data_IF_484186181589
#
_entry.id   IF_484186181589
#
_cell.length_a   1.000
_cell.length_b   1.000
_cell.length_c   1.000
_cell.angle_alpha   90.00
_cell.angle_beta   90.00
_cell.angle_gamma   90.00
#
_symmetry.space_group_name_H-M   'P 1'
#
loop_
_entity.id
_entity.type
_entity.pdbx_description
1 polymer ?
#
# COMPACT_ATOMS: atom_id res chain seq x y z
N UNK A 1 26.94 8.72 -3.90
CA UNK A 1 26.32 10.08 -3.59
C UNK A 1 24.34 10.28 -3.74
N UNK A 2 24.38 9.35 -5.19
CA UNK A 2 22.86 9.01 -5.09
C UNK A 2 21.93 8.47 -4.56
N UNK A 3 22.40 7.36 -3.74
CA UNK A 3 21.34 6.84 -2.53
C UNK A 3 21.15 7.40 -1.57
N UNK A 4 21.79 8.29 -0.95
CA UNK A 4 21.18 9.30 0.39
C UNK A 4 20.47 9.93 -0.16
N UNK A 5 19.89 10.53 -1.46
CA UNK A 5 18.99 11.76 -2.17
C UNK A 5 17.66 10.31 -1.57
N UNK A 6 17.58 9.09 -2.08
CA UNK A 6 15.97 7.87 -2.11
C UNK A 6 15.23 8.11 -0.64
N UNK A 7 16.70 7.98 0.15
CA UNK A 7 16.41 8.19 1.63
C UNK A 7 15.69 8.86 2.71
N UNK A 8 15.74 9.75 2.37
CA UNK A 8 15.01 10.90 2.97
C UNK A 8 13.68 11.74 2.12
N UNK A 9 12.66 11.90 2.62
CA UNK A 9 11.65 13.38 1.76
C UNK A 9 12.12 14.80 1.81
N UNK A 10 13.05 15.06 2.73
CA UNK A 10 13.21 16.32 3.40
C UNK A 10 14.82 16.84 2.87
N UNK A 11 15.22 18.32 2.59
CA UNK A 11 16.26 18.63 1.66
C UNK A 11 17.37 18.57 2.98
N UNK A 12 16.48 18.50 4.78
CA UNK A 12 17.47 18.75 5.59
C UNK A 12 17.86 17.47 6.21
N UNK A 13 17.37 16.29 5.24
CA UNK A 13 18.34 15.11 5.86
C UNK A 13 17.74 14.60 7.02
N UNK A 14 17.04 14.90 8.10
CA UNK A 14 16.88 14.69 9.76
C UNK A 14 16.33 13.41 9.86
N UNK A 15 15.55 12.92 8.86
CA UNK A 15 15.41 11.48 8.58
C UNK A 15 15.24 10.30 7.79
N UNK A 16 15.37 8.82 7.41
CA UNK A 16 14.88 7.96 6.67
C UNK A 16 13.63 7.68 6.68
N UNK A 17 13.12 7.60 5.78
CA UNK A 17 11.62 7.33 5.56
C UNK A 17 11.15 5.69 4.59
N UNK A 18 10.31 5.28 5.59
CA UNK A 18 9.62 4.70 4.12
C UNK A 18 8.99 5.19 3.39
N UNK A 19 8.61 5.82 2.99
CA UNK A 19 7.69 6.88 2.01
C UNK A 19 8.70 7.10 1.29
N UNK A 20 9.87 7.26 1.22
CA UNK A 20 10.48 7.51 0.36
C UNK A 20 11.81 5.90 -0.18
N UNK A 21 11.83 5.15 0.80
CA UNK A 21 12.54 4.34 0.21
C UNK A 21 11.72 2.69 -0.56
N UNK A 22 10.43 2.55 0.01
CA UNK A 22 9.95 1.71 -0.60
C UNK A 22 9.44 1.88 -1.89
N UNK A 23 8.68 3.51 -2.59
CA UNK A 23 8.54 3.83 -4.11
C UNK A 23 9.54 4.38 -4.84
N UNK A 24 10.67 3.92 -3.54
CA UNK A 24 12.14 4.14 -4.39
C UNK A 24 12.17 2.65 -5.56
N UNK A 25 12.41 1.66 -4.44
CA UNK A 25 12.25 0.37 -4.36
C UNK A 25 11.96 -0.01 -5.80
N UNK A 26 10.09 0.10 -5.93
CA UNK A 26 9.43 0.02 -6.85
C UNK A 26 9.37 0.53 -8.00
N UNK A 27 10.08 1.64 -8.04
CA UNK A 27 10.70 2.59 -8.79
C UNK A 27 11.90 1.56 -9.68
N UNK A 28 12.81 1.83 -8.99
CA UNK A 28 13.61 0.84 -9.71
C UNK A 28 13.80 -0.45 -10.11
N UNK A 29 12.76 -0.99 -9.28
CA UNK A 29 12.48 -2.47 -9.84
C UNK A 29 11.93 -2.74 -10.87
N UNK A 30 10.60 -1.78 -10.91
CA UNK A 30 9.91 -1.11 -12.56
C UNK A 30 10.85 -0.47 -13.73
N UNK A 31 12.02 -0.24 -13.62
CA UNK A 31 13.45 0.41 -14.37
C UNK A 31 14.01 -0.53 -14.71
N UNK A 32 14.31 -1.54 -13.60
CA UNK A 32 15.08 -2.98 -14.48
C UNK A 32 14.27 -3.37 -15.24
N UNK A 33 12.86 -3.64 -14.80
CA UNK A 33 11.78 -4.79 -15.62
C UNK A 33 11.87 -3.77 -17.14
N UNK A 34 11.48 -2.81 -17.16
CA UNK A 34 11.57 -1.89 -19.04
C UNK A 34 13.06 -1.79 -19.36
N UNK A 35 14.16 -1.89 -18.79
CA UNK A 35 15.29 -1.47 -19.10
C UNK A 35 16.29 -2.82 -19.07
N UNK A 36 16.10 -4.03 -18.40
CA UNK A 36 17.32 -4.55 -18.23
C UNK A 36 18.37 -4.57 -17.68
N UNK A 37 18.92 -3.19 -17.34
CA UNK A 37 19.87 -2.46 -16.46
C UNK A 37 19.78 -3.05 -15.06
N UNK A 38 21.45 -4.01 -14.95
CA UNK A 38 21.00 -4.15 -13.47
C UNK A 38 21.66 -3.49 -12.41
N UNK A 39 22.13 -2.26 -12.84
CA UNK A 39 22.34 -1.02 -11.34
C UNK A 39 20.92 -0.70 -10.75
N UNK A 40 19.35 -0.85 -11.89
CA UNK A 40 18.58 -0.57 -11.41
C UNK A 40 17.71 -1.40 -9.95
N UNK A 41 18.14 -3.23 -10.30
CA UNK A 41 17.79 -3.98 -9.51
C UNK A 41 18.49 -3.98 -8.47
N UNK A 42 20.26 -3.77 -8.40
CA UNK A 42 20.68 -3.57 -7.50
C UNK A 42 20.33 -2.22 -6.73
N UNK A 43 19.94 -1.08 -6.84
CA UNK A 43 19.39 0.14 -6.41
C UNK A 43 18.08 -0.31 -5.54
N UNK A 44 16.94 -1.29 -6.54
CA UNK A 44 15.82 -1.40 -6.00
C UNK A 44 16.23 -2.40 -4.49
N UNK A 45 16.60 -3.46 -4.78
CA UNK A 45 17.05 -4.41 -3.88
C UNK A 45 18.01 -3.94 -2.74
N UNK A 46 18.51 -2.95 -2.85
CA UNK A 46 19.38 -2.53 -1.80
C UNK A 46 18.09 -1.30 -0.62
N UNK A 47 17.44 -0.75 -1.33
CA UNK A 47 16.76 0.02 -0.75
C UNK A 47 15.06 -0.84 -0.24
N UNK A 48 14.93 -1.80 -0.93
CA UNK A 48 13.72 -2.89 -0.02
C UNK A 48 14.69 -3.43 1.21
N UNK A 49 15.77 -3.83 1.25
CA UNK A 49 16.36 -4.44 2.28
C UNK A 49 16.99 -3.98 3.56
N UNK A 50 17.59 -2.02 2.85
CA UNK A 50 17.48 -1.43 4.08
C UNK A 50 16.46 -0.87 4.78
N UNK A 51 15.12 -1.12 4.29
CA UNK A 51 13.94 -0.42 4.88
C UNK A 51 13.63 -1.61 5.68
N UNK A 52 13.15 -3.32 5.07
CA UNK A 52 13.03 -4.02 5.66
C UNK A 52 13.90 -4.26 7.10
N UNK A 53 14.98 -3.81 6.82
CA UNK A 53 15.95 -3.90 8.51
C UNK A 53 16.03 -3.17 9.32
N UNK A 54 15.25 -2.24 8.90
CA UNK A 54 15.34 -0.77 9.36
C UNK A 54 14.03 -0.20 9.87
N UNK A 55 12.90 -0.61 9.16
CA UNK A 55 11.54 -0.35 9.91
C UNK A 55 10.27 -0.77 9.64
N UNK A 56 10.88 -2.30 9.85
CA UNK A 56 10.16 -3.02 9.45
C UNK A 56 9.56 -3.73 11.27
N UNK A 57 8.14 -3.63 11.57
CA UNK A 57 8.24 -3.89 13.15
C UNK A 57 8.18 -5.74 12.48
N UNK A 58 8.74 -6.43 13.60
CA UNK A 58 8.53 -7.94 13.63
C UNK A 58 7.58 -8.31 14.34
N UNK A 59 6.62 -7.78 14.88
CA UNK A 59 5.29 -8.26 15.56
C UNK A 59 4.59 -8.15 14.66
N UNK A 60 3.96 -7.86 13.81
CA UNK A 60 3.10 -8.06 12.74
C UNK A 60 3.54 -7.52 11.56
N UNK A 61 5.14 -7.62 11.03
CA UNK A 61 5.38 -7.28 9.68
C UNK A 61 4.93 -5.96 8.70
N UNK A 62 4.37 -5.20 9.15
CA UNK A 62 3.96 -3.82 8.79
C UNK A 62 4.99 -2.70 9.16
N UNK A 63 5.15 -1.93 8.49
CA UNK A 63 6.21 -1.01 8.19
C UNK A 63 6.30 0.29 9.10
N UNK A 64 6.77 0.57 9.84
CA UNK A 64 7.04 1.87 10.51
C UNK A 64 7.18 2.95 9.07
N UNK A 65 7.35 4.63 10.15
CA UNK A 65 7.04 5.50 9.13
C UNK A 65 8.38 6.09 8.73
N UNK A 66 9.17 5.97 9.95
CA UNK A 66 10.84 6.72 9.67
C UNK A 66 11.08 6.35 10.80
N UNK A 67 12.82 6.73 10.52
CA UNK A 67 13.76 6.40 12.02
C UNK A 67 14.73 7.62 11.52
N UNK A 68 14.81 8.66 12.72
CA UNK A 68 15.52 9.59 12.76
C UNK A 68 17.10 9.05 12.52
N UNK A 69 17.90 10.32 12.65
CA UNK A 69 19.70 10.00 12.34
C UNK A 69 19.99 10.16 14.13
N UNK A 70 19.40 10.34 15.09
CA UNK A 70 19.92 9.72 16.35
C UNK A 70 19.08 7.96 16.55
N UNK A 71 18.59 7.49 15.41
CA UNK A 71 17.78 6.09 15.67
C UNK A 71 16.64 6.02 16.13
N UNK A 72 15.66 7.03 16.45
CA UNK A 72 14.35 7.52 17.02
C UNK A 72 13.57 6.70 15.63
N UNK A 73 12.75 5.99 16.06
CA UNK A 73 11.99 5.20 15.04
C UNK A 73 10.08 5.99 15.49
N UNK A 74 9.93 6.24 14.71
CA UNK A 74 8.44 7.17 14.39
C UNK A 74 7.63 6.00 13.75
N UNK A 75 6.63 5.22 15.11
CA UNK A 75 6.60 4.22 14.84
C UNK A 75 5.03 4.16 14.39
N UNK A 76 4.50 5.52 13.56
CA UNK A 76 2.97 5.53 12.83
C UNK A 76 3.37 4.30 12.16
N UNK A 77 2.25 3.78 11.39
CA UNK A 77 1.74 2.70 10.39
C UNK A 77 0.56 2.66 9.62
N UNK A 78 1.63 3.53 8.50
CA UNK A 78 0.26 3.67 7.39
C UNK A 78 0.29 3.06 5.79
N UNK A 79 -1.29 2.81 5.79
CA UNK A 79 -1.75 2.06 4.35
C UNK A 79 -0.18 1.95 3.58
N UNK A 80 -0.07 2.94 2.22
CA UNK A 80 1.13 3.14 1.81
C UNK A 80 2.77 3.00 2.06
N UNK A 81 2.97 2.96 2.89
CA UNK A 81 4.27 2.35 3.76
C UNK A 81 4.45 0.74 4.01
N UNK A 82 3.24 -0.24 4.12
CA UNK A 82 3.30 -1.44 4.08
C UNK A 82 2.85 -1.92 2.42
N UNK A 83 2.17 -1.45 1.67
CA UNK A 83 1.89 -1.42 0.36
C UNK A 83 3.16 -1.40 -0.61
N UNK A 84 3.33 -0.32 -0.46
CA UNK A 84 4.93 -0.17 -1.54
C UNK A 84 5.98 -1.55 -0.91
N UNK A 85 5.90 -1.61 0.14
CA UNK A 85 7.10 -2.49 0.15
C UNK A 85 6.33 -4.38 -0.13
N UNK A 86 5.30 -4.09 0.15
CA UNK A 86 4.47 -5.65 -0.40
C UNK A 86 4.78 -5.63 -1.62
N UNK A 87 4.57 -4.39 -2.77
CA UNK A 87 4.48 -4.44 -4.02
C UNK A 87 6.22 -4.52 -4.28
N UNK A 88 7.41 -3.98 -3.44
CA UNK A 88 8.53 -4.49 -4.34
C UNK A 88 9.17 -5.43 -3.94
N UNK A 89 8.51 -6.15 -2.59
CA UNK A 89 8.85 -7.84 -2.16
C UNK A 89 8.03 -8.78 -3.43
N UNK A 90 6.84 -8.43 -3.92
CA UNK A 90 6.80 -8.64 -5.10
C UNK A 90 7.33 -8.92 -6.46
N UNK A 91 7.63 -7.44 -6.68
CA UNK A 91 8.55 -7.55 -7.90
C UNK A 91 9.94 -7.70 -7.67
N UNK A 92 10.00 -8.17 -6.63
CA UNK A 92 11.47 -9.05 -6.46
C UNK A 92 11.33 -10.52 -6.68
N UNK A 93 10.24 -10.97 -5.90
CA UNK A 93 10.16 -11.73 -6.43
C UNK A 93 10.01 -12.40 -8.14
N UNK A 94 9.56 -11.47 -8.54
CA UNK A 94 8.89 -11.53 -10.38
C UNK A 94 10.14 -11.97 -10.61
N UNK A 95 11.37 -11.14 -10.16
CA UNK A 95 12.24 -10.56 -11.10
C UNK A 95 13.49 -11.77 -10.76
N UNK A 96 13.51 -12.39 -9.34
CA UNK A 96 14.63 -13.05 -8.85
C UNK A 96 14.16 -14.41 -8.73
N UNK A 97 12.57 -14.75 -8.49
CA UNK A 97 12.36 -16.63 -7.95
C UNK A 97 12.93 -16.57 -6.69
N UNK A 98 13.30 -15.37 -5.46
CA UNK A 98 13.53 -16.27 -4.71
C UNK A 98 12.07 -16.30 -3.61
N UNK A 99 11.82 -17.03 -3.56
CA UNK A 99 10.90 -17.78 -2.58
C UNK A 99 10.66 -16.68 -1.11
N UNK A 100 11.72 -16.00 -0.58
CA UNK A 100 11.72 -15.43 0.63
C UNK A 100 10.89 -14.06 0.18
N UNK A 101 10.58 -13.46 -1.07
CA UNK A 101 10.46 -12.59 -1.34
C UNK A 101 9.08 -12.52 -1.52
N UNK A 102 8.73 -13.81 -1.67
CA UNK A 102 6.73 -14.12 -1.77
C UNK A 102 6.41 -14.06 -0.62
N UNK A 103 7.30 -14.76 0.64
CA UNK A 103 7.01 -15.06 1.75
C UNK A 103 6.82 -13.76 2.65
N UNK A 104 7.91 -12.68 2.08
CA UNK A 104 7.32 -11.67 2.86
C UNK A 104 6.32 -10.49 2.02
N UNK A 105 5.99 -10.67 1.50
CA UNK A 105 4.48 -9.84 0.48
C UNK A 105 3.88 -10.93 0.95
N UNK A 106 3.50 -11.80 1.40
CA UNK A 106 2.62 -12.52 1.45
C UNK A 106 2.25 -12.10 2.91
N UNK A 107 3.18 -12.17 3.78
CA UNK A 107 3.31 -11.47 5.46
C UNK A 107 2.44 -10.28 5.71
N UNK A 108 3.38 -9.38 4.33
CA UNK A 108 3.15 -7.52 4.74
C UNK A 108 1.10 -7.75 4.10
N UNK A 109 1.14 -8.74 3.38
CA UNK A 109 -0.31 -8.79 2.87
C UNK A 109 -1.50 -9.08 4.13
N UNK A 110 -1.16 -9.66 4.65
CA UNK A 110 -1.91 -10.62 5.96
C UNK A 110 -1.62 -9.69 6.60
N UNK A 111 -0.61 -9.20 7.09
CA UNK A 111 -0.70 -8.17 8.64
C UNK A 111 -1.81 -6.93 8.00
N UNK A 112 -1.27 -6.24 6.44
CA UNK A 112 -1.99 -4.96 5.90
C UNK A 112 -3.70 -5.31 6.02
N UNK A 113 -4.09 -6.66 5.68
CA UNK A 113 -5.60 -6.88 5.40
C UNK A 113 -6.24 -7.20 7.23
N UNK A 114 -4.85 -7.47 8.21
CA UNK A 114 -5.19 -7.23 9.60
C UNK A 114 -6.08 -6.14 10.17
N UNK A 115 -4.91 -5.41 9.85
CA UNK A 115 -4.69 -4.10 10.77
C UNK A 115 -5.67 -2.71 9.63
N UNK A 116 -5.68 -2.90 8.30
CA UNK A 116 -6.43 -1.68 7.50
C UNK A 116 -7.71 -2.07 7.11
N UNK A 117 -8.55 -3.42 7.53
CA UNK A 117 -9.75 -3.73 7.11
C UNK A 117 -10.62 -3.74 8.55
N UNK A 118 -11.20 -4.09 8.80
CA UNK A 118 -12.98 -4.22 10.30
C UNK A 118 -13.80 -5.08 9.80
N UNK A 119 -13.97 -6.14 10.39
CA UNK A 119 -15.35 -6.89 10.42
C UNK A 119 -16.54 -5.74 10.34
N UNK A 120 -17.60 -5.30 9.34
CA UNK A 120 -18.42 -4.68 9.29
C UNK A 120 -19.86 -5.40 8.74
N UNK A 121 -21.09 -5.00 9.34
CA UNK A 121 -22.26 -5.35 9.34
C UNK A 121 -23.13 -4.35 8.64
N UNK A 122 -23.85 -4.38 7.71
CA UNK A 122 -23.99 -3.29 7.21
C UNK A 122 -25.90 -3.17 7.58
N UNK A 123 -26.09 -2.06 7.81
CA UNK A 123 -27.80 -2.14 7.86
C UNK A 123 -28.38 -2.95 6.98
N UNK A 124 -28.36 -3.52 6.17
CA UNK A 124 -28.92 -5.02 5.82
C UNK A 124 -29.06 -6.40 6.40
N UNK A 125 -27.84 -6.04 7.49
CA UNK A 125 -27.83 -7.59 7.86
C UNK A 125 -26.29 -8.18 7.31
N UNK A 126 -25.75 -7.50 6.29
CA UNK A 126 -24.59 -8.20 5.20
C UNK A 126 -23.31 -8.03 6.38
N UNK A 127 -22.86 -8.90 6.56
CA UNK A 127 -21.34 -9.09 7.20
C UNK A 127 -20.18 -9.15 6.09
N UNK A 128 -19.09 -8.36 6.07
CA UNK A 128 -17.56 -8.37 4.81
C UNK A 128 -16.80 -7.53 5.91
N UNK A 129 -15.87 -7.58 5.51
CA UNK A 129 -14.21 -6.55 5.66
C UNK A 129 -13.97 -5.38 5.14
N UNK A 130 -14.54 -4.36 5.76
CA UNK A 130 -14.81 -3.49 5.25
C UNK A 130 -13.13 -1.82 5.88
N UNK A 131 -12.62 -1.48 4.50
CA UNK A 131 -11.84 -0.87 4.82
C UNK A 131 -11.57 0.40 6.02
N UNK A 132 -10.80 0.39 6.90
CA UNK A 132 -11.19 1.46 8.02
C UNK A 132 -10.61 2.56 7.26
N UNK A 133 -11.76 3.35 8.17
CA UNK A 133 -11.74 5.05 7.98
C UNK A 133 -9.69 5.45 8.07
N UNK A 134 -9.54 6.52 7.30
CA UNK A 134 -8.31 7.36 6.58
C UNK A 134 -7.88 7.54 5.62
N UNK A 135 -6.69 7.91 5.20
CA UNK A 135 -6.71 8.82 4.10
C UNK A 135 -6.78 7.48 3.16
N UNK A 136 -7.38 8.01 2.19
CA UNK A 136 -7.97 7.32 0.82
C UNK A 136 -6.42 7.19 0.15
N UNK A 137 -5.97 8.20 -0.32
CA UNK A 137 -4.91 7.75 -1.20
C UNK A 137 -3.65 6.85 -0.63
N UNK A 138 -3.02 6.93 0.88
CA UNK A 138 -2.49 5.70 1.07
C UNK A 138 -3.66 4.36 0.62
N UNK A 139 -4.55 4.14 1.07
CA UNK A 139 -5.17 2.62 0.97
C UNK A 139 -4.88 2.47 -0.78
N UNK A 140 -5.59 3.38 -1.44
CA UNK A 140 -4.95 3.76 -3.27
C UNK A 140 -3.83 3.36 -3.37
N UNK A 141 -2.67 4.01 -3.13
CA UNK A 141 -1.51 2.75 -3.05
C UNK A 141 -1.24 1.77 -2.28
N UNK A 142 -1.81 1.10 -1.60
CA UNK A 142 -1.78 -0.07 -1.06
C UNK A 142 -2.32 -1.29 -1.67
N UNK A 143 -3.53 -0.65 -2.68
CA UNK A 143 -4.07 -1.50 -3.74
C UNK A 143 -3.25 -1.87 -4.45
N UNK A 144 -1.85 -0.87 -4.99
CA UNK A 144 -1.09 -1.37 -5.74
C UNK A 144 -0.14 -2.51 -5.27
N UNK A 145 -0.03 -2.64 -4.03
CA UNK A 145 0.64 -3.65 -3.65
C UNK A 145 -0.41 -5.14 -3.93
N UNK A 146 -1.20 -5.41 -3.41
CA UNK A 146 -2.11 -6.29 -3.35
C UNK A 146 -2.43 -6.79 -4.61
N UNK A 147 -2.43 -5.82 -5.72
CA UNK A 147 -2.63 -6.13 -7.24
C UNK A 147 -1.35 -6.70 -7.63
N UNK A 148 -0.64 -6.43 -7.11
CA UNK A 148 1.05 -6.89 -7.78
C UNK A 148 1.37 -8.36 -7.09
N UNK A 149 0.90 -8.60 -5.55
CA UNK A 149 0.74 -10.12 -5.48
C UNK A 149 -0.02 -10.81 -5.96
N UNK A 150 -1.06 -10.55 -6.44
CA UNK A 150 -2.55 -11.24 -7.04
C UNK A 150 -1.52 -11.81 -8.43
N UNK A 151 -0.83 -11.10 -8.91
CA UNK A 151 -0.45 -11.65 -10.30
C UNK A 151 0.57 -12.73 -10.38
N UNK A 152 0.77 -13.02 -9.19
CA UNK A 152 1.98 -14.28 -8.45
C UNK A 152 1.21 -15.42 -8.31
N UNK A 153 0.20 -14.96 -6.77
CA UNK A 153 -0.33 -16.24 -6.30
C UNK A 153 -1.37 -16.85 -6.12
N UNK A 154 -2.05 -15.59 -7.41
CA UNK A 154 -3.86 -15.65 -7.08
C UNK A 154 -5.01 -15.31 -6.36
N UNK A 155 -4.46 -15.53 -5.06
CA UNK A 155 -5.13 -15.20 -4.17
C UNK A 155 -5.78 -14.21 -3.94
N UNK A 156 -7.41 -13.97 -4.71
CA UNK A 156 -8.24 -12.60 -4.97
C UNK A 156 -8.76 -12.88 -3.39
N UNK A 157 -8.51 -13.23 -2.29
CA UNK A 157 -9.23 -12.72 -0.98
C UNK A 157 -9.07 -11.02 -0.80
N UNK A 158 -8.23 -11.11 -0.77
CA UNK A 158 -8.17 -9.39 -0.53
C UNK A 158 -8.26 -8.40 -1.27
N UNK A 159 -8.33 -8.36 -2.93
CA UNK A 159 -8.89 -7.75 -3.96
C UNK A 159 -10.58 -7.65 -3.49
N UNK A 160 -11.48 -9.21 -3.56
CA UNK A 160 -12.61 -8.93 -3.06
C UNK A 160 -13.05 -8.21 -1.81
N UNK A 161 -12.31 -8.25 -0.92
CA UNK A 161 -12.86 -7.48 0.33
C UNK A 161 -12.02 -5.73 -0.39
N UNK A 162 -11.77 -5.58 -0.75
CA UNK A 162 -11.56 -3.88 -1.66
C UNK A 162 -12.70 -3.49 -2.25
N UNK A 163 -13.17 -4.71 -3.43
CA UNK A 163 -14.17 -4.65 -4.58
C UNK A 163 -15.56 -4.38 -2.80
N UNK A 164 -15.67 -5.34 -2.76
CA UNK A 164 -16.73 -4.90 -1.41
C UNK A 164 -17.13 -3.88 -0.59
N UNK A 165 -15.42 -3.21 -0.43
CA UNK A 165 -15.20 -1.75 0.11
C UNK A 165 -16.03 -0.94 -0.25
N UNK A 166 -15.50 -0.94 -1.92
CA UNK A 166 -15.67 0.12 -3.11
C UNK A 166 -17.27 -0.02 -3.65
N UNK A 167 -17.94 -1.24 -3.48
CA UNK A 167 -19.52 -1.19 -3.98
C UNK A 167 -19.85 -0.48 -2.94
N UNK A 168 -19.80 -0.87 -1.73
CA UNK A 168 -20.15 -0.26 -0.09
C UNK A 168 -20.31 1.65 -0.21
N UNK A 169 -19.15 1.74 -1.08
CA UNK A 169 -18.81 2.72 -0.82
C UNK A 169 -19.22 3.74 -1.81
N UNK A 170 -19.72 3.06 -3.03
CA UNK A 170 -20.25 3.62 -3.97
C UNK A 170 -21.94 4.62 -3.43
N UNK A 171 -22.63 3.15 -2.82
CA UNK A 171 -23.74 3.22 -2.37
C UNK A 171 -23.98 3.82 -1.04
N UNK A 172 -23.37 3.85 -0.16
CA UNK A 172 -23.39 4.75 1.06
C UNK A 172 -22.20 6.32 1.38
N UNK A 173 -21.09 5.69 0.56
CA UNK A 173 -19.92 7.13 1.10
C UNK A 173 -19.94 8.13 0.23
N UNK A 174 -20.96 8.23 -0.53
CA UNK A 174 -21.16 9.62 -1.64
C UNK A 174 -22.03 10.86 -0.87
N UNK A 175 -21.91 12.10 -1.22
CA UNK A 175 -22.64 13.15 -1.28
C UNK A 175 -23.24 13.10 -1.94
N UNK A 176 -24.12 14.43 -2.73
CA UNK A 176 -25.71 14.29 -2.84
C UNK A 176 -24.86 14.95 -4.43
N UNK A 177 -23.68 15.38 -4.29
CA UNK A 177 -23.15 15.89 -5.78
C UNK A 177 -22.33 14.24 -6.22
N UNK A 178 -21.99 13.46 -5.91
CA UNK A 178 -21.45 12.22 -5.85
C UNK A 178 -20.14 11.72 -5.68
N UNK A 179 -19.38 12.56 -4.56
CA UNK A 179 -18.06 13.27 -3.99
C UNK A 179 -18.36 11.96 -2.92
N UNK A 180 -16.87 11.02 -3.09
CA UNK A 180 -17.00 10.38 -2.08
C UNK A 180 -16.65 10.83 -0.71
N UNK A 181 -16.60 10.54 0.17
CA UNK A 181 -16.26 10.87 1.89
C UNK A 181 -14.75 9.89 2.36
N UNK A 182 -14.27 10.28 3.38
CA UNK A 182 -13.20 9.26 3.36
C UNK A 182 -13.38 8.03 4.85
N UNK A 183 -14.60 8.13 5.18
CA UNK A 183 -15.56 7.47 5.58
C UNK A 183 -16.52 6.46 4.67
N UNK A 184 -15.42 4.93 4.92
CA UNK A 184 -16.20 4.22 3.57
C UNK A 184 -17.24 3.73 3.86
N UNK A 185 -17.71 3.63 5.13
CA UNK A 185 -19.25 3.09 5.93
C UNK A 185 -20.04 4.68 5.70
N UNK A 186 -19.80 5.90 5.36
CA UNK A 186 -20.41 6.75 4.61
C UNK A 186 -21.37 7.45 6.39
N UNK A 187 -21.11 6.91 7.65
CA UNK A 187 -21.71 7.55 8.10
C UNK A 187 -21.19 8.63 8.71
N UNK A 188 -19.44 9.40 8.57
CA UNK A 188 -19.02 10.22 9.17
C UNK A 188 -19.24 10.97 7.29
N UNK A 189 -19.69 12.13 7.39
CA UNK A 189 -19.78 13.51 6.70
C UNK A 189 -18.48 14.30 6.32
N UNK A 190 -17.51 14.45 5.55
CA UNK A 190 -16.66 15.09 5.25
C UNK A 190 -17.23 16.86 4.85
N UNK A 191 -17.22 17.87 5.22
CA UNK A 191 -17.55 19.15 4.89
C UNK A 191 -16.95 19.17 3.67
N UNK A 192 -15.58 19.77 3.72
CA UNK A 192 -14.87 19.90 2.08
C UNK A 192 -14.12 18.88 1.57
N UNK A 193 -14.16 18.11 0.58
CA UNK A 193 -13.90 17.33 -0.23
C UNK A 193 -12.72 17.77 -1.20
N UNK A 194 -11.35 16.65 -0.57
CA UNK A 194 -10.30 16.69 -0.97
C UNK A 194 -10.63 15.81 -2.65
N UNK A 195 -9.64 16.86 -3.67
CA UNK A 195 -9.56 16.63 -4.71
C UNK A 195 -8.67 15.52 -4.46
N UNK A 196 -7.63 14.85 -3.57
CA UNK A 196 -7.06 13.74 -4.15
C UNK A 196 -7.84 12.44 -3.40
N UNK A 197 -8.75 12.49 -2.42
CA UNK A 197 -9.61 11.39 -2.09
C UNK A 197 -10.04 11.22 -3.47
N UNK A 198 -10.66 12.05 -4.30
CA UNK A 198 -11.48 11.52 -5.58
C UNK A 198 -10.74 10.74 -6.39
N UNK A 199 -9.48 11.43 -6.51
CA UNK A 199 -8.46 10.70 -7.62
C UNK A 199 -8.07 9.60 -7.06
N UNK A 200 -8.33 9.04 -5.75
CA UNK A 200 -7.85 8.16 -5.25
C UNK A 200 -8.96 6.90 -5.72
N UNK A 201 -10.22 7.38 -5.11
CA UNK A 201 -11.27 6.32 -5.73
C UNK A 201 -11.34 5.83 -7.13
N UNK A 202 -11.31 7.12 -8.28
CA UNK A 202 -11.80 6.50 -9.27
C UNK A 202 -9.82 5.78 -10.12
N UNK A 203 -9.02 5.98 -9.32
CA UNK A 203 -7.42 5.27 -9.52
C UNK A 203 -7.83 3.88 -8.78
N UNK A 204 -8.46 3.39 -8.18
CA UNK A 204 -8.94 1.87 -7.14
C UNK A 204 -10.31 1.39 -8.21
N UNK A 205 -11.07 1.95 -8.68
CA UNK A 205 -11.99 1.70 -9.27
C UNK A 205 -11.51 0.79 -10.88
N UNK A 206 -10.56 2.24 -11.15
CA UNK A 206 -9.88 1.63 -12.53
C UNK A 206 -9.22 0.64 -12.25
N UNK A 207 -8.03 0.82 -11.22
CA UNK A 207 -7.96 -1.03 -11.40
C UNK A 207 -7.95 -2.33 -11.03
N UNK A 208 -9.26 -2.28 -10.32
CA UNK A 208 -10.03 -2.79 -9.82
C UNK A 208 -10.75 -3.67 -11.25
N UNK A 209 -11.53 -2.67 -11.94
CA UNK A 209 -12.36 -2.89 -13.15
C UNK A 209 -12.00 -4.02 -14.08
N UNK A 210 -10.22 -3.80 -14.06
CA UNK A 210 -9.73 -4.67 -15.62
C UNK A 210 -9.20 -5.97 -14.69
N UNK A 211 -9.33 -6.56 -13.40
CA UNK A 211 -9.32 -7.77 -12.96
C UNK A 211 -10.85 -8.85 -13.13
N UNK A 212 -10.42 -9.93 -13.09
CA UNK A 212 -11.37 -11.15 -13.15
C UNK A 212 -11.81 -11.53 -11.45
N UNK A 213 -12.89 -10.87 -11.03
CA UNK A 213 -12.50 -11.45 -9.15
C UNK A 213 -13.73 -12.95 -9.25
N UNK A 214 -14.47 -13.08 -10.55
CA UNK A 214 -15.52 -13.85 -10.34
C UNK A 214 -14.95 -15.40 -10.10
#
# INVERSE_FOLDING_TARGET
PYTTLFRSCEQKKESKNTCSNAPGAVFALKLFQATQDDAYLKEGKELYEWTKKNLEDSKDHLYFDNISLNKKIGRAKFAYNSGQMMQAAALLYQITKQKSYLEDAQNIAEACHKHFFTQFTSPDGQTFQLLKKGNIWFTAVMLRGFIELYQIDHNKTYLTDFQKSLDYAWHHARDERGLFQTDWSGTDKNEKKWLLTQAAFIEMYGRLGGIDLQ
#
